data_IF_249607245987
#
_entry.id   IF_249607245987
#
_cell.length_a   1.000
_cell.length_b   1.000
_cell.length_c   1.000
_cell.angle_alpha   90.00
_cell.angle_beta   90.00
_cell.angle_gamma   90.00
#
_symmetry.space_group_name_H-M   'P 1'
#
loop_
_entity.id
_entity.type
_entity.pdbx_description
1 polymer ?
#
# COMPACT_ATOMS: atom_id res chain seq x y z
N UNK A 1 -16.84 12.25 -8.95
CA UNK A 1 -15.90 13.13 -8.61
C UNK A 1 -14.42 11.96 -8.65
N UNK A 2 -13.49 12.02 -9.20
CA UNK A 2 -11.75 11.40 -8.79
C UNK A 2 -11.08 11.88 -8.01
N UNK A 3 -10.73 11.14 -6.73
CA UNK A 3 -9.48 11.82 -5.86
C UNK A 3 -8.71 10.73 -5.95
N UNK A 4 -7.23 11.03 -6.08
CA UNK A 4 -5.96 10.13 -5.75
C UNK A 4 -5.51 10.40 -4.50
N UNK A 5 -4.85 9.04 -3.26
CA UNK A 5 -4.37 9.42 -2.02
C UNK A 5 -3.16 8.62 -2.25
N UNK A 6 -2.61 8.56 -1.63
CA UNK A 6 -1.58 7.91 -1.21
C UNK A 6 -1.80 6.27 -1.08
N UNK A 7 -0.96 4.89 -1.74
CA UNK A 7 -1.37 3.89 -1.11
C UNK A 7 -0.68 3.88 0.44
N UNK A 8 -0.29 4.31 0.96
CA UNK A 8 0.13 4.10 2.41
C UNK A 8 -0.86 4.49 3.32
N UNK A 9 -2.14 5.25 2.43
CA UNK A 9 -3.01 6.00 3.78
C UNK A 9 -4.17 4.36 3.59
N UNK A 10 -3.99 3.43 2.78
CA UNK A 10 -4.90 2.30 2.54
C UNK A 10 -4.53 1.10 3.33
N UNK A 11 -5.42 0.56 3.88
CA UNK A 11 -5.91 -0.94 4.27
C UNK A 11 -6.49 -1.87 3.14
N UNK A 12 -5.85 -2.79 2.64
CA UNK A 12 -7.17 -3.89 1.94
C UNK A 12 -8.07 -4.99 3.19
N UNK A 13 -8.96 -4.92 2.71
CA UNK A 13 -9.83 -5.63 2.96
C UNK A 13 -10.48 -6.78 2.03
N UNK A 14 -10.38 -8.17 2.58
CA UNK A 14 -10.27 -9.54 2.01
C UNK A 14 -9.58 -9.62 0.93
N UNK A 15 -8.08 -9.28 1.16
CA UNK A 15 -7.31 -9.30 -0.42
C UNK A 15 -6.94 -10.56 -0.57
N UNK A 16 -6.60 -10.86 -1.93
CA UNK A 16 -6.05 -12.06 -2.20
C UNK A 16 -4.90 -12.21 -1.60
N UNK A 17 -3.69 -13.53 -1.39
CA UNK A 17 -2.72 -13.22 -1.08
C UNK A 17 -1.51 -11.97 -1.82
N UNK A 18 -1.58 -12.15 -3.41
CA UNK A 18 -0.71 -11.87 -3.84
C UNK A 18 -0.97 -9.63 -3.81
N UNK A 19 -2.23 -9.47 -3.51
CA UNK A 19 -2.84 -7.91 -3.29
C UNK A 19 -2.44 -8.11 -1.47
N UNK A 20 -2.24 -8.64 -0.58
CA UNK A 20 -2.24 -8.70 0.82
C UNK A 20 -0.30 -8.38 0.27
N UNK A 21 0.08 -9.00 0.21
CA UNK A 21 2.00 -9.29 -0.19
C UNK A 21 2.64 -7.43 -0.46
N UNK A 22 1.62 -6.99 -2.13
CA UNK A 22 2.08 -5.78 -2.61
C UNK A 22 1.68 -4.77 -1.48
N UNK A 23 0.77 -5.04 -1.24
CA UNK A 23 0.57 -3.74 0.39
C UNK A 23 1.43 -3.81 1.39
N UNK A 24 2.28 -5.16 1.68
CA UNK A 24 2.73 -5.37 2.69
C UNK A 24 4.06 -4.41 2.19
N UNK A 25 4.61 -5.47 1.09
CA UNK A 25 5.88 -4.85 0.61
C UNK A 25 6.19 -3.18 0.14
N UNK A 26 5.36 -2.78 -0.27
CA UNK A 26 4.71 -1.01 -0.16
C UNK A 26 5.10 -0.74 1.06
N UNK A 27 4.37 -1.19 2.18
CA UNK A 27 4.49 -0.48 3.38
C UNK A 27 5.89 -0.52 4.03
N UNK A 28 6.42 -1.86 3.89
CA UNK A 28 7.95 -1.78 4.48
C UNK A 28 8.66 -0.96 3.54
N UNK A 29 8.31 -1.04 2.28
CA UNK A 29 9.54 0.19 1.56
C UNK A 29 9.34 1.66 1.97
N UNK A 30 7.56 2.23 2.36
CA UNK A 30 7.51 3.24 2.89
C UNK A 30 8.23 3.59 4.14
N UNK A 31 8.13 2.70 5.03
CA UNK A 31 8.69 2.64 6.16
C UNK A 31 10.17 2.80 6.45
N UNK A 32 11.07 2.11 5.59
CA UNK A 32 12.05 2.22 5.46
C UNK A 32 12.82 4.03 5.07
N UNK A 33 12.12 4.73 4.51
CA UNK A 33 12.40 6.07 4.36
C UNK A 33 12.77 6.26 2.94
N UNK A 34 12.12 5.21 1.86
CA UNK A 34 12.30 5.28 0.67
C UNK A 34 10.77 5.84 0.16
N UNK A 35 10.68 6.85 -0.05
CA UNK A 35 9.82 7.65 -0.82
C UNK A 35 9.91 8.35 -2.55
N UNK A 36 9.02 7.67 -3.40
CA UNK A 36 9.69 8.09 -4.74
C UNK A 36 8.69 9.36 -4.87
#
# INVERSE_FOLDING_TARGET
RKMAVPVSQLEAIDPDESTQEAIGDWHYWVAQGYRL
#
